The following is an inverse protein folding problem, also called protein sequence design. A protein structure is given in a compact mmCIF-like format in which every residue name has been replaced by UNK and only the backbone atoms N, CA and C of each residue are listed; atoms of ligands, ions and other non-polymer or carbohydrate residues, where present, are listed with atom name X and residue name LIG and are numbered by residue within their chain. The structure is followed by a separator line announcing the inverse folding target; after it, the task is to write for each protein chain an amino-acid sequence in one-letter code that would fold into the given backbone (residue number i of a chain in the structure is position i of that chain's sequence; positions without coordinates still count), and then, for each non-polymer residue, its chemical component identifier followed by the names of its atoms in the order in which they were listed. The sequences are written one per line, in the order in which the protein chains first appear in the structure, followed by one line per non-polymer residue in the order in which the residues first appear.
data_IF_419127069792
#
_entry.id   IF_419127069792
#
_cell.length_a   1.000
_cell.length_b   1.000
_cell.length_c   1.000
_cell.angle_alpha   90.00
_cell.angle_beta   90.00
_cell.angle_gamma   90.00
#
_symmetry.space_group_name_H-M   'P 1'
#
loop_
_entity.id
_entity.type
_entity.pdbx_description
1 polymer ?
#
# COMPACT_ATOMS: atom_id res chain seq x y z
N UNK A 1 -53.25 71.93 -26.65
CA UNK A 1 -53.83 71.78 -25.39
C UNK A 1 -55.40 70.65 -25.24
N UNK A 2 -54.30 69.49 -25.17
CA UNK A 2 -53.69 68.87 -24.10
C UNK A 2 -54.37 67.95 -23.08
N UNK A 3 -54.32 66.61 -23.43
CA UNK A 3 -55.13 65.71 -22.60
C UNK A 3 -56.69 65.32 -22.43
N UNK A 4 -56.64 63.74 -22.96
CA UNK A 4 -55.89 62.81 -22.57
C UNK A 4 -57.23 61.86 -21.56
N UNK A 5 -57.15 60.21 -21.80
CA UNK A 5 -57.35 59.06 -20.27
C UNK A 5 -59.18 58.73 -20.89
N UNK A 6 -59.77 57.56 -21.72
CA UNK A 6 -59.02 56.52 -21.82
C UNK A 6 -60.22 56.07 -22.49
N UNK A 7 -59.63 54.44 -22.76
CA UNK A 7 -60.07 53.25 -23.39
C UNK A 7 -59.24 52.26 -24.25
N UNK A 8 -58.27 51.05 -23.60
CA UNK A 8 -57.87 50.46 -24.41
C UNK A 8 -58.85 49.99 -25.82
N UNK A 9 -57.30 49.46 -26.49
CA UNK A 9 -57.29 48.04 -27.10
C UNK A 9 -56.34 48.02 -28.48
N UNK A 10 -55.43 47.16 -27.94
CA UNK A 10 -54.29 47.28 -29.16
C UNK A 10 -53.48 46.68 -28.47
N UNK A 11 -53.43 45.01 -29.22
CA UNK A 11 -51.97 44.38 -28.87
C UNK A 11 -51.06 44.97 -29.47
N UNK A 12 -49.66 44.73 -28.61
CA UNK A 12 -48.08 44.60 -29.40
C UNK A 12 -46.91 43.95 -28.55
N UNK A 13 -46.62 42.96 -28.80
CA UNK A 13 -45.33 42.85 -27.93
C UNK A 13 -45.09 43.08 -26.57
N UNK A 14 -44.91 41.31 -26.26
CA UNK A 14 -43.46 41.23 -26.21
C UNK A 14 -42.44 42.25 -25.29
N UNK A 15 -42.31 41.51 -23.93
CA UNK A 15 -40.78 41.47 -23.66
C UNK A 15 -40.83 40.78 -22.13
N UNK A 16 -40.81 39.52 -22.00
CA UNK A 16 -40.68 38.78 -20.55
C UNK A 16 -39.69 38.92 -20.33
N UNK A 17 -38.71 39.76 -19.60
CA UNK A 17 -37.37 39.52 -19.39
C UNK A 17 -37.52 38.30 -18.32
N UNK A 18 -37.08 37.34 -18.92
CA UNK A 18 -36.60 35.68 -18.34
C UNK A 18 -35.13 35.71 -18.35
N UNK A 19 -35.36 36.30 -16.90
CA UNK A 19 -33.93 36.30 -16.18
C UNK A 19 -33.48 34.89 -16.61
N UNK A 20 -32.83 34.48 -17.30
CA UNK A 20 -31.79 33.37 -18.14
C UNK A 20 -30.45 33.67 -16.81
N UNK A 21 -30.72 33.12 -15.66
CA UNK A 21 -29.73 32.87 -14.92
C UNK A 21 -29.13 31.58 -15.82
N UNK A 22 -28.13 31.63 -16.74
CA UNK A 22 -27.34 30.64 -17.37
C UNK A 22 -27.02 30.24 -16.13
N UNK A 23 -27.65 29.33 -15.24
CA UNK A 23 -26.73 28.14 -14.50
C UNK A 23 -25.88 27.10 -15.53
N UNK A 24 -24.91 26.99 -16.23
CA UNK A 24 -23.96 26.61 -16.17
C UNK A 24 -24.60 25.16 -15.52
N UNK A 25 -24.63 23.97 -16.71
CA UNK A 25 -25.36 22.88 -16.13
C UNK A 25 -24.23 22.66 -14.62
N UNK A 26 -25.08 22.37 -13.40
CA UNK A 26 -24.44 21.60 -12.56
C UNK A 26 -23.59 20.43 -12.76
N UNK A 27 -23.82 19.75 -13.47
CA UNK A 27 -23.47 18.11 -14.12
C UNK A 27 -22.48 18.34 -14.80
N UNK A 28 -22.11 19.57 -15.52
CA UNK A 28 -21.11 19.75 -16.51
C UNK A 28 -19.68 20.43 -15.40
N UNK A 29 -20.25 20.95 -14.42
CA UNK A 29 -19.01 21.48 -13.21
C UNK A 29 -18.66 20.53 -12.52
N UNK A 30 -19.58 19.56 -12.13
CA UNK A 30 -19.31 18.75 -11.57
C UNK A 30 -17.83 17.17 -11.93
N UNK A 31 -18.43 17.00 -13.70
CA UNK A 31 -17.81 16.13 -13.93
C UNK A 31 -15.50 16.94 -14.18
N UNK A 32 -15.67 18.18 -14.47
CA UNK A 32 -14.66 18.84 -14.14
C UNK A 32 -13.58 19.52 -12.94
N UNK A 33 -14.33 18.59 -11.88
CA UNK A 33 -14.31 18.76 -10.38
C UNK A 33 -13.55 16.96 -10.52
N UNK A 34 -13.73 16.52 -11.15
CA UNK A 34 -13.74 14.94 -11.10
C UNK A 34 -13.43 14.24 -12.44
N UNK A 35 -11.85 14.75 -12.59
CA UNK A 35 -10.86 14.29 -13.35
C UNK A 35 -10.59 12.70 -13.37
N UNK A 36 -10.65 11.85 -13.95
CA UNK A 36 -10.18 10.52 -14.06
C UNK A 36 -8.35 10.60 -13.58
N UNK A 37 -8.23 9.93 -12.09
CA UNK A 37 -7.01 9.65 -11.74
C UNK A 37 -6.55 8.86 -10.75
N UNK A 38 -5.31 8.41 -10.56
CA UNK A 38 -5.02 7.79 -9.53
C UNK A 38 -4.44 8.43 -8.60
N UNK A 39 -5.54 8.38 -6.99
CA UNK A 39 -5.09 9.38 -5.66
C UNK A 39 -4.47 9.04 -4.97
N UNK A 40 -3.95 7.12 -4.65
CA UNK A 40 -3.45 7.02 -3.67
C UNK A 40 -2.56 5.92 -4.09
N UNK A 41 -1.78 5.22 -3.56
CA UNK A 41 -1.27 3.78 -4.24
C UNK A 41 -0.72 3.43 -2.80
N UNK A 42 -1.09 1.97 -2.21
CA UNK A 42 -1.11 1.14 -1.00
C UNK A 42 -0.39 -0.36 -1.16
N UNK A 43 0.43 -0.27 -0.22
CA UNK A 43 1.14 -1.74 -0.75
C UNK A 43 0.84 -2.25 0.82
N UNK A 44 0.33 -3.84 0.62
CA UNK A 44 0.23 -4.13 2.21
C UNK A 44 0.68 -5.79 2.03
N UNK A 45 0.88 -6.65 3.54
CA UNK A 45 1.20 -7.67 3.62
C UNK A 45 0.34 -8.54 4.56
N UNK A 46 -0.62 -9.82 3.71
CA UNK A 46 -1.45 -10.28 4.42
C UNK A 46 -2.11 -11.49 4.35
N UNK A 47 -2.89 -12.11 4.71
CA UNK A 47 -3.50 -13.93 4.49
C UNK A 47 -4.54 -13.39 3.14
N UNK A 48 -4.76 -14.15 1.84
CA UNK A 48 -5.28 -13.87 1.09
C UNK A 48 -6.37 -14.68 0.93
N UNK A 49 -7.59 -14.26 1.58
CA UNK A 49 -8.85 -14.87 1.52
C UNK A 49 -9.69 -15.58 0.17
N UNK A 50 -9.16 -15.41 -0.78
CA UNK A 50 -9.52 -15.41 -2.18
C UNK A 50 -9.94 -14.73 -2.90
N UNK A 51 -10.85 -14.64 -4.22
CA UNK A 51 -11.69 -14.00 -4.95
C UNK A 51 -13.15 -14.01 -4.87
N UNK A 52 -13.68 -13.13 -5.06
CA UNK A 52 -15.00 -13.14 -4.08
C UNK A 52 -16.24 -12.53 -5.76
N UNK A 53 -16.90 -13.10 -6.37
CA UNK A 53 -17.69 -12.56 -7.03
C UNK A 53 -18.53 -11.29 -6.09
N UNK A 54 -19.09 -10.19 -6.55
CA UNK A 54 -19.70 -9.23 -5.85
C UNK A 54 -21.54 -10.05 -7.15
N UNK A 55 -22.67 -9.63 -6.53
CA UNK A 55 -23.79 -9.59 -7.09
C UNK A 55 -24.14 -8.25 -8.17
N UNK A 56 -23.31 -7.43 -7.83
CA UNK A 56 -23.36 -6.18 -8.85
C UNK A 56 -22.07 -6.11 -8.99
N UNK A 57 -21.39 -6.95 -9.16
CA UNK A 57 -20.20 -6.51 -10.36
C UNK A 57 -18.98 -6.07 -10.01
N UNK A 58 -18.87 -5.91 -9.04
CA UNK A 58 -17.77 -5.11 -8.35
C UNK A 58 -17.02 -6.33 -7.01
N UNK A 59 -16.36 -7.50 -8.53
CA UNK A 59 -15.27 -8.40 -8.32
C UNK A 59 -14.29 -8.04 -7.34
N UNK A 60 -13.77 -8.75 -6.16
CA UNK A 60 -13.10 -8.34 -5.26
C UNK A 60 -11.94 -9.52 -4.85
N UNK A 61 -11.09 -8.70 -4.46
CA UNK A 61 -10.15 -10.19 -3.45
C UNK A 61 -9.98 -9.86 -1.63
N UNK A 62 -10.16 -10.34 -1.36
CA UNK A 62 -9.72 -10.05 0.34
C UNK A 62 -8.40 -10.50 0.72
N UNK A 63 -8.20 -9.51 1.30
CA UNK A 63 -6.68 -9.74 2.21
C UNK A 63 -6.95 -9.04 3.88
N UNK A 64 -6.49 -10.37 4.69
CA UNK A 64 -6.58 -10.42 6.19
C UNK A 64 -4.98 -9.50 6.51
N UNK A 65 -5.33 -8.22 6.57
CA UNK A 65 -3.94 -7.96 7.47
C UNK A 65 -4.02 -8.22 9.07
N UNK A 66 -2.60 -8.57 9.33
CA UNK A 66 -2.54 -8.80 10.59
C UNK A 66 -2.30 -7.89 11.57
N UNK A 67 -3.24 -8.03 12.86
CA UNK A 67 -3.54 -6.28 13.64
C UNK A 67 -4.68 -5.69 13.14
N UNK A 68 -5.69 -6.04 12.04
CA UNK A 68 -6.89 -5.74 11.93
C UNK A 68 -7.72 -6.23 11.86
N UNK A 69 -9.06 -6.23 12.81
CA UNK A 69 -9.79 -6.69 13.21
C UNK A 69 -11.12 -7.11 11.52
N UNK A 70 -10.64 -6.13 11.22
CA UNK A 70 -11.72 -6.45 9.72
C UNK A 70 -10.76 -6.77 8.35
N UNK A 71 -10.67 -7.76 6.89
CA UNK A 71 -10.09 -7.83 5.84
C UNK A 71 -10.75 -6.65 4.98
N UNK A 72 -9.35 -6.55 4.12
CA UNK A 72 -9.54 -5.24 3.30
C UNK A 72 -9.85 -5.79 2.03
N UNK A 73 -10.85 -5.17 1.37
CA UNK A 73 -11.52 -6.05 0.31
C UNK A 73 -10.95 -4.76 -1.29
N UNK A 74 -10.44 -5.06 -2.34
CA UNK A 74 -9.70 -4.96 -3.39
C UNK A 74 -10.08 -5.47 -4.53
N UNK A 75 -10.54 -4.08 -5.09
CA UNK A 75 -11.48 -4.27 -6.80
C UNK A 75 -10.48 -5.27 -8.08
N UNK A 76 -11.31 -6.46 -8.10
CA UNK A 76 -10.48 -7.32 -9.19
C UNK A 76 -10.84 -8.36 -9.73
N UNK A 77 -10.33 -8.42 -10.96
CA UNK A 77 -10.73 -9.41 -12.47
C UNK A 77 -10.34 -10.82 -11.31
N UNK A 78 -11.25 -11.91 -12.12
CA UNK A 78 -10.94 -13.02 -11.89
C UNK A 78 -9.18 -13.81 -12.37
N UNK A 79 -9.28 -13.13 -13.42
CA UNK A 79 -7.68 -13.41 -14.58
C UNK A 79 -6.70 -12.66 -13.88
N UNK A 80 -6.87 -11.58 -13.00
CA UNK A 80 -5.37 -10.53 -12.43
C UNK A 80 -5.66 -12.02 -10.74
N UNK A 81 -6.25 -11.75 -10.38
CA UNK A 81 -6.39 -12.78 -8.87
C UNK A 81 -5.60 -13.99 -9.02
N UNK A 82 -5.98 -14.75 -10.39
CA UNK A 82 -5.49 -15.99 -10.40
C UNK A 82 -3.84 -15.61 -11.01
N UNK A 83 -3.80 -14.48 -12.08
CA UNK A 83 -2.54 -14.31 -12.35
C UNK A 83 -1.55 -13.94 -11.11
N UNK A 84 -1.42 -13.08 -10.54
CA UNK A 84 -1.14 -12.78 -8.94
C UNK A 84 -0.74 -13.70 -7.89
N UNK A 85 -2.01 -14.31 -7.37
CA UNK A 85 -2.30 -15.17 -6.54
C UNK A 85 -2.43 -16.48 -6.56
N UNK A 86 -3.14 -16.98 -7.90
CA UNK A 86 -3.09 -18.12 -8.19
C UNK A 86 -4.72 -18.54 -7.54
N UNK A 87 -5.31 -19.74 -6.96
CA UNK A 87 -6.64 -19.86 -6.72
C UNK A 87 -6.98 -20.35 -5.67
N UNK A 88 -5.83 -20.65 -4.68
CA UNK A 88 -5.53 -20.84 -3.03
C UNK A 88 -5.40 -19.98 -2.33
N UNK A 89 -6.50 -20.03 -1.42
CA UNK A 89 -6.77 -18.63 -0.29
C UNK A 89 -6.08 -19.70 0.90
N UNK A 90 -5.89 -18.83 1.64
CA UNK A 90 -4.58 -18.90 2.92
C UNK A 90 -3.47 -18.70 2.99
N UNK A 91 -2.88 -18.39 2.06
CA UNK A 91 -1.60 -18.02 1.49
C UNK A 91 -1.32 -16.38 2.40
N UNK A 92 0.14 -16.53 2.70
CA UNK A 92 0.29 -14.99 2.97
C UNK A 92 0.71 -14.58 1.12
N UNK A 93 0.32 -13.19 0.81
CA UNK A 93 0.55 -12.63 -0.02
C UNK A 93 1.49 -10.76 0.33
N UNK A 94 1.87 -10.17 -0.68
CA UNK A 94 2.28 -8.88 -0.83
C UNK A 94 1.18 -8.77 -1.99
N UNK A 95 0.54 -7.39 -1.45
CA UNK A 95 -0.75 -6.50 -2.48
C UNK A 95 -0.24 -4.99 -2.77
N UNK A 96 -0.70 -4.83 -3.83
CA UNK A 96 -0.44 -3.63 -4.03
C UNK A 96 -2.09 -2.71 -4.78
N UNK A 97 -2.51 -2.18 -3.87
CA UNK A 97 -3.88 -1.38 -4.86
C UNK A 97 -3.51 0.15 -5.03
N UNK A 98 -4.32 0.68 -6.11
CA UNK A 98 -4.17 2.08 -5.73
C UNK A 98 -5.69 2.90 -6.08
N UNK A 99 -5.88 4.14 -5.32
CA UNK A 99 -7.24 3.88 -5.37
C UNK A 99 -7.19 5.31 -7.03
N UNK A 100 -8.09 4.78 -7.81
CA UNK A 100 -8.32 5.71 -8.45
C UNK A 100 -10.02 6.42 -8.22
N UNK A 101 -9.63 7.68 -8.76
CA UNK A 101 -11.26 8.16 -8.87
C UNK A 101 -11.54 8.27 -10.24
N UNK A 102 -12.90 7.99 -10.79
CA UNK A 102 -13.36 8.02 -11.97
C UNK A 102 -15.30 8.07 -12.14
N UNK A 103 -15.22 9.12 -12.63
CA UNK A 103 -16.58 10.09 -13.27
C UNK A 103 -17.18 8.50 -14.09
N UNK A 104 -18.30 8.44 -13.43
CA UNK A 104 -19.28 7.77 -14.17
C UNK A 104 -20.31 8.11 -15.00
N UNK A 105 -20.25 8.20 -15.97
CA UNK A 105 -21.20 9.23 -17.45
C UNK A 105 -22.94 8.56 -17.11
N UNK A 106 -22.94 7.57 -16.34
CA UNK A 106 -24.01 6.97 -16.51
C UNK A 106 -25.15 7.15 -15.12
N UNK A 107 -24.43 6.98 -14.21
CA UNK A 107 -24.74 7.71 -13.24
C UNK A 107 -24.17 9.31 -12.72
N UNK A 108 -23.48 9.92 -13.39
CA UNK A 108 -23.01 11.28 -13.55
C UNK A 108 -22.63 11.66 -11.96
N UNK A 109 -21.99 10.59 -11.28
CA UNK A 109 -21.00 10.82 -10.08
C UNK A 109 -19.62 10.88 -10.13
N UNK A 110 -19.11 10.87 -9.14
CA UNK A 110 -17.69 10.74 -9.09
C UNK A 110 -16.95 9.25 -7.82
N UNK A 111 -16.34 8.26 -8.45
CA UNK A 111 -16.52 7.35 -7.35
C UNK A 111 -15.04 6.82 -7.02
N UNK A 112 -14.92 6.58 -6.02
CA UNK A 112 -13.33 6.33 -5.68
C UNK A 112 -13.61 4.71 -5.73
N UNK A 113 -12.31 4.03 -6.12
CA UNK A 113 -12.19 2.32 -6.55
C UNK A 113 -11.16 2.08 -5.66
N UNK A 114 -10.70 1.06 -4.65
CA UNK A 114 -9.71 0.50 -4.77
C UNK A 114 -9.64 -0.62 -5.69
N UNK A 115 -8.42 -0.66 -6.54
CA UNK A 115 -8.23 -1.38 -7.60
C UNK A 115 -6.75 -1.98 -7.58
N UNK A 116 -7.13 -3.51 -7.66
CA UNK A 116 -5.69 -3.80 -7.89
C UNK A 116 -4.56 -3.94 -9.11
N UNK A 117 -3.72 -3.14 -8.63
CA UNK A 117 -2.00 -3.17 -9.36
C UNK A 117 -1.54 -4.14 -9.51
N UNK A 118 -1.19 -4.57 -8.94
CA UNK A 118 0.27 -6.01 -8.93
C UNK A 118 0.14 -6.71 -7.41
N UNK A 119 0.26 -7.90 -7.23
CA UNK A 119 0.71 -8.94 -5.84
C UNK A 119 1.52 -10.14 -6.58
N UNK A 120 2.14 -11.38 -5.30
CA UNK A 120 2.36 -11.81 -5.49
C UNK A 120 2.44 -12.64 -4.18
N UNK A 121 2.21 -14.56 -4.60
CA UNK A 121 2.59 -15.00 -3.43
C UNK A 121 3.78 -14.79 -2.50
N UNK A 122 3.73 -14.36 -0.94
CA UNK A 122 4.87 -14.49 -0.42
C UNK A 122 5.03 -16.28 -0.54
N UNK A 123 6.08 -16.76 -0.53
CA UNK A 123 6.45 -18.01 -0.61
C UNK A 123 5.98 -18.53 0.76
N UNK A 124 5.15 -19.38 0.58
CA UNK A 124 4.84 -19.92 1.55
C UNK A 124 6.00 -20.69 2.42
N UNK A 125 6.16 -20.42 3.90
CA UNK A 125 7.20 -21.41 4.25
C UNK A 125 6.71 -22.57 4.16
N UNK A 126 7.36 -23.34 2.92
CA UNK A 126 7.70 -24.84 3.02
C UNK A 126 8.67 -24.81 4.15
N UNK A 127 8.40 -25.75 4.32
CA UNK A 127 9.37 -26.36 5.53
C UNK A 127 10.40 -26.84 4.78
N UNK A 128 11.36 -25.86 4.35
CA UNK A 128 12.71 -26.35 3.67
C UNK A 128 13.52 -26.49 5.03
N UNK A 129 13.31 -28.04 5.54
CA UNK A 129 14.42 -28.68 5.87
C UNK A 129 15.89 -28.04 5.00
N UNK A 130 16.89 -27.37 5.96
CA UNK A 130 17.89 -26.52 5.71
C UNK A 130 17.99 -25.84 4.51
N UNK A 131 16.87 -24.42 4.97
CA UNK A 131 17.71 -22.77 4.05
C UNK A 131 18.73 -22.44 5.12
N UNK A 132 19.69 -22.79 4.28
CA UNK A 132 20.96 -22.15 5.33
C UNK A 132 21.38 -20.84 4.98
N UNK A 133 20.80 -20.45 5.84
CA UNK A 133 21.11 -18.30 5.71
C UNK A 133 22.97 -18.42 5.49
N UNK A 134 23.21 -17.69 4.22
CA UNK A 134 24.52 -17.30 3.91
C UNK A 134 25.06 -16.26 4.66
N UNK A 135 26.15 -16.54 5.35
CA UNK A 135 26.45 -15.28 6.18
C UNK A 135 27.18 -13.92 5.21
N UNK A 136 26.76 -12.85 5.27
CA UNK A 136 27.33 -11.97 4.11
C UNK A 136 27.22 -10.67 4.44
N UNK A 137 27.13 -9.75 3.18
CA UNK A 137 26.56 -8.64 3.33
C UNK A 137 25.43 -8.71 1.82
N UNK A 138 24.31 -7.43 2.31
CA UNK A 138 22.91 -7.73 1.73
C UNK A 138 23.09 -6.12 1.44
N UNK A 139 22.70 -6.14 0.28
CA UNK A 139 22.37 -4.51 -0.23
C UNK A 139 20.86 -4.30 -0.42
N UNK A 140 20.14 -3.20 -0.04
CA UNK A 140 18.87 -2.88 0.12
C UNK A 140 18.09 -2.26 -1.70
N UNK A 141 17.46 -3.22 -2.14
CA UNK A 141 16.61 -3.28 -3.07
C UNK A 141 15.70 -2.44 -3.12
N UNK A 142 15.72 -1.10 -3.40
CA UNK A 142 14.93 -0.20 -3.24
C UNK A 142 14.95 0.53 -5.04
N UNK A 143 13.43 0.88 -5.31
CA UNK A 143 12.81 1.54 -6.72
C UNK A 143 13.28 2.68 -6.57
N UNK A 144 13.31 3.49 -5.22
CA UNK A 144 14.01 4.86 -5.16
C UNK A 144 15.22 4.88 -5.38
N UNK A 145 15.73 5.52 -6.30
CA UNK A 145 17.38 6.14 -6.62
C UNK A 145 17.84 6.85 -5.36
N UNK A 146 17.00 7.32 -4.45
CA UNK A 146 17.50 8.09 -3.24
C UNK A 146 17.20 7.45 -1.69
N UNK A 147 17.20 6.20 -1.52
CA UNK A 147 17.34 5.07 -0.38
C UNK A 147 18.12 4.28 -1.21
N UNK A 148 19.15 3.96 -0.33
CA UNK A 148 20.33 3.14 0.06
C UNK A 148 20.06 2.14 1.34
N UNK A 149 20.75 1.08 1.71
CA UNK A 149 20.73 0.28 2.61
C UNK A 149 21.87 -0.94 2.61
N UNK A 150 22.04 -1.37 3.59
CA UNK A 150 23.21 -2.83 4.28
C UNK A 150 22.78 -3.37 4.97
N UNK A 151 22.60 -4.81 4.84
CA UNK A 151 22.22 -6.05 5.86
C UNK A 151 23.30 -6.55 6.08
N UNK A 152 24.23 -6.71 6.96
CA UNK A 152 25.26 -7.71 7.31
C UNK A 152 24.90 -8.94 8.49
N UNK A 153 24.91 -10.16 8.26
CA UNK A 153 24.49 -10.86 8.97
C UNK A 153 25.94 -11.85 9.57
N UNK A 154 26.27 -12.23 10.03
CA UNK A 154 27.40 -12.97 10.25
C UNK A 154 26.99 -14.29 10.69
N UNK A 155 28.17 -15.32 10.69
CA UNK A 155 28.10 -16.61 10.51
C UNK A 155 27.54 -17.32 12.10
N UNK A 156 26.35 -18.19 12.12
CA UNK A 156 26.29 -18.43 13.55
C UNK A 156 27.24 -18.95 14.43
N UNK A 157 27.15 -18.12 15.74
CA UNK A 157 27.97 -19.08 17.12
C UNK A 157 28.18 -20.10 17.15
N UNK A 158 28.48 -20.55 18.73
CA UNK A 158 28.71 -21.96 19.46
C UNK A 158 27.31 -22.48 19.63
N UNK A 159 26.49 -21.53 20.33
CA UNK A 159 24.79 -21.40 20.40
C UNK A 159 23.88 -21.07 19.04
N UNK A 160 24.36 -20.83 18.36
CA UNK A 160 23.44 -21.02 16.56
C UNK A 160 22.93 -19.11 16.56
N UNK A 161 23.59 -18.70 17.47
CA UNK A 161 22.78 -17.00 17.62
C UNK A 161 23.87 -16.51 15.90
N UNK A 162 23.18 -15.87 15.68
CA UNK A 162 24.00 -14.70 14.19
C UNK A 162 23.38 -12.91 14.59
N UNK A 163 24.66 -12.36 14.92
CA UNK A 163 24.97 -11.26 15.01
C UNK A 163 24.44 -10.31 13.33
N UNK A 164 23.69 -9.65 13.75
CA UNK A 164 23.13 -9.01 12.27
C UNK A 164 22.95 -7.12 12.76
N UNK A 165 23.37 -6.11 11.46
CA UNK A 165 23.65 -4.80 11.55
C UNK A 165 22.72 -4.80 10.57
N UNK A 166 21.72 -3.38 10.83
CA UNK A 166 20.72 -3.26 9.42
C UNK A 166 21.35 -1.66 9.51
N UNK A 167 21.21 -0.99 8.40
CA UNK A 167 21.13 -0.02 7.88
C UNK A 167 20.56 0.21 6.80
N UNK A 168 19.98 1.33 6.78
CA UNK A 168 19.11 2.19 6.01
C UNK A 168 19.02 3.63 5.97
N UNK A 169 19.70 4.03 4.52
CA UNK A 169 19.71 5.85 4.41
C UNK A 169 18.99 6.32 3.42
N UNK A 170 18.03 6.63 3.43
CA UNK A 170 17.33 8.06 2.75
C UNK A 170 17.95 9.22 2.40
N UNK A 171 18.37 9.50 0.89
CA UNK A 171 19.55 10.40 0.83
C UNK A 171 18.73 11.82 0.67
N UNK A 172 17.66 11.94 0.61
CA UNK A 172 16.91 12.66 0.75
C UNK A 172 16.85 14.27 1.84
N UNK A 173 16.68 13.43 2.82
CA UNK A 173 16.68 14.09 4.16
C UNK A 173 17.40 13.40 5.05
N UNK A 174 18.38 12.48 5.00
CA UNK A 174 19.67 11.78 5.69
C UNK A 174 18.59 11.19 6.92
N UNK A 175 17.98 10.66 6.63
CA UNK A 175 17.09 9.60 7.47
C UNK A 175 17.64 8.50 7.16
N UNK A 176 18.20 7.93 8.46
CA UNK A 176 18.79 6.76 8.68
C UNK A 176 18.27 6.26 9.57
N UNK A 177 17.65 4.96 9.48
CA UNK A 177 17.18 3.40 10.66
C UNK A 177 18.50 2.63 10.72
N UNK A 178 18.87 2.64 11.26
CA UNK A 178 20.07 1.33 12.06
C UNK A 178 19.24 0.16 13.18
N UNK A 179 19.70 -0.96 12.79
CA UNK A 179 19.29 -1.56 13.80
C UNK A 179 20.96 -2.63 14.32
N UNK A 180 21.17 -3.16 15.58
CA UNK A 180 21.92 -3.77 15.40
C UNK A 180 21.43 -4.87 17.02
N UNK A 181 21.83 -6.32 16.45
CA UNK A 181 21.38 -7.42 17.21
C UNK A 181 21.57 -8.58 17.01
N UNK A 182 21.23 -9.59 17.87
CA UNK A 182 21.40 -11.20 17.75
C UNK A 182 20.17 -12.05 17.14
N UNK A 183 20.17 -12.78 16.10
CA UNK A 183 19.08 -13.65 15.39
C UNK A 183 19.19 -15.06 15.70
N UNK A 184 17.99 -15.35 16.03
CA UNK A 184 17.95 -16.89 16.31
C UNK A 184 17.01 -17.55 14.93
N UNK A 185 17.48 -18.24 14.21
CA UNK A 185 16.54 -18.86 12.92
C UNK A 185 15.88 -20.03 13.86
N UNK A 186 14.38 -19.45 13.42
CA UNK A 186 12.63 -20.29 13.83
C UNK A 186 12.53 -20.14 12.40
N UNK A 187 12.79 -21.85 11.89
CA UNK A 187 12.03 -21.71 10.66
C UNK A 187 12.59 -21.64 9.44
N UNK A 188 12.11 -20.39 8.72
CA UNK A 188 12.57 -19.74 7.53
C UNK A 188 12.82 -18.15 8.19
N UNK A 189 11.98 -17.58 9.62
CA UNK A 189 12.69 -16.44 10.16
C UNK A 189 14.04 -16.24 11.29
N UNK A 190 14.48 -15.55 10.77
CA UNK A 190 15.79 -15.06 11.74
C UNK A 190 15.05 -13.85 12.76
N UNK A 191 14.88 -14.36 13.81
CA UNK A 191 14.76 -13.07 14.95
C UNK A 191 15.26 -12.67 15.60
N UNK A 192 15.64 -11.12 15.37
CA UNK A 192 16.73 -10.79 15.85
C UNK A 192 16.20 -9.66 16.66
N UNK A 193 17.12 -9.54 17.97
CA UNK A 193 16.33 -9.23 19.44
C UNK A 193 17.75 -7.49 18.97
N UNK A 194 17.40 -6.37 19.63
CA UNK A 194 18.64 -5.56 20.04
C UNK A 194 19.87 -6.19 20.92
N UNK A 195 20.94 -5.92 20.77
CA UNK A 195 21.80 -5.63 21.79
C UNK A 195 22.36 -4.60 22.39
N UNK A 196 21.65 -3.27 21.97
CA UNK A 196 22.27 -2.26 22.59
C UNK A 196 21.34 -1.92 23.97
N UNK A 197 22.74 -1.81 24.72
CA UNK A 197 22.34 -1.69 25.57
C UNK A 197 22.07 -0.22 26.47
N UNK A 198 21.87 0.74 25.50
CA UNK A 198 22.17 2.15 25.54
C UNK A 198 20.46 2.66 25.63
N UNK A 199 19.65 2.02 24.72
CA UNK A 199 18.18 2.39 25.56
C UNK A 199 17.67 1.12 26.43
N UNK A 200 17.55 1.84 27.34
CA UNK A 200 16.69 1.17 28.84
C UNK A 200 15.40 2.13 28.91
N UNK A 201 14.40 0.95 28.19
CA UNK A 201 13.05 0.28 28.65
C UNK A 201 12.55 -0.44 27.57
N UNK A 202 13.01 -0.90 26.36
CA UNK A 202 11.74 -1.49 25.47
C UNK A 202 12.58 -3.22 25.23
N UNK A 203 12.59 -4.37 26.03
CA UNK A 203 12.52 -5.75 25.62
C UNK A 203 12.54 -6.37 24.46
N UNK A 204 10.94 -5.69 23.96
CA UNK A 204 10.26 -5.88 22.55
C UNK A 204 10.73 -5.28 21.73
N UNK A 205 12.08 -4.45 21.32
CA UNK A 205 12.76 -4.16 20.10
C UNK A 205 13.16 -5.56 19.35
N UNK A 206 12.78 -5.44 18.16
CA UNK A 206 13.26 -6.84 17.85
C UNK A 206 12.80 -6.81 16.04
N UNK A 207 13.63 -7.35 14.87
CA UNK A 207 13.22 -7.22 13.62
C UNK A 207 12.95 -9.02 13.14
N UNK A 208 12.06 -8.73 12.60
CA UNK A 208 11.84 -10.03 12.04
C UNK A 208 11.93 -10.33 10.20
N UNK A 209 13.43 -11.04 10.15
CA UNK A 209 13.94 -11.08 8.77
C UNK A 209 13.23 -12.49 7.78
N UNK A 210 12.81 -12.32 6.87
CA UNK A 210 12.34 -13.80 6.34
C UNK A 210 13.65 -14.05 5.71
N UNK A 211 13.84 -15.73 5.57
CA UNK A 211 14.74 -16.13 4.50
C UNK A 211 14.64 -16.47 3.30
N UNK A 212 15.16 -15.95 2.14
CA UNK A 212 14.52 -16.01 0.81
C UNK A 212 15.53 -17.03 0.59
N UNK A 213 15.44 -17.48 -0.96
CA UNK A 213 16.62 -18.33 -1.75
C UNK A 213 17.45 -17.54 -1.96
N UNK A 214 17.59 -16.17 -2.64
CA UNK A 214 18.97 -15.52 -2.86
C UNK A 214 18.81 -13.96 -2.51
N UNK A 215 18.05 -13.95 -0.80
CA UNK A 215 18.17 -12.66 -0.08
C UNK A 215 17.80 -13.14 1.28
N UNK A 216 17.51 -11.78 1.71
CA UNK A 216 16.51 -11.96 2.77
C UNK A 216 15.42 -10.39 2.56
N UNK A 217 14.68 -11.01 3.53
CA UNK A 217 13.27 -9.77 3.61
C UNK A 217 13.11 -9.32 5.04
N UNK A 218 13.35 -8.01 5.06
CA UNK A 218 12.72 -7.42 6.73
C UNK A 218 11.11 -7.18 5.85
N UNK A 219 10.51 -8.01 7.72
CA UNK A 219 9.19 -8.20 6.99
C UNK A 219 8.11 -7.21 8.30
N UNK A 220 8.85 -7.34 9.53
CA UNK A 220 8.11 -6.59 10.47
C UNK A 220 9.53 -6.34 11.71
N UNK A 221 9.17 -4.83 12.63
CA UNK A 221 9.96 -4.38 13.40
C UNK A 221 9.07 -3.77 14.22
N UNK A 222 9.02 -4.00 15.63
CA UNK A 222 9.13 -3.20 16.76
C UNK A 222 9.74 -1.94 17.64
N UNK A 223 9.31 -1.39 18.22
CA UNK A 223 10.16 -0.35 18.93
C UNK A 223 11.53 -0.22 18.55
N UNK A 224 11.75 0.60 17.09
CA UNK A 224 12.66 0.71 16.42
C UNK A 224 12.65 2.27 15.57
N UNK A 225 13.52 3.38 16.34
CA UNK A 225 14.03 4.36 16.09
C UNK A 225 14.49 4.55 14.66
N UNK A 226 13.23 4.93 13.82
CA UNK A 226 13.66 5.22 11.94
C UNK A 226 13.81 6.82 12.64
N UNK A 227 14.53 7.49 11.63
CA UNK A 227 14.10 9.27 10.96
C UNK A 227 13.19 9.18 10.35
N UNK A 228 12.07 10.19 10.30
CA UNK A 228 11.19 10.70 9.78
C UNK A 228 11.14 9.93 8.44
N UNK A 229 9.94 9.15 8.04
CA UNK A 229 9.69 7.98 6.57
C UNK A 229 11.46 7.51 6.36
N UNK A 230 12.05 6.68 7.38
CA UNK A 230 12.82 6.03 7.32
C UNK A 230 11.93 4.59 7.85
N UNK A 231 12.61 3.87 6.61
CA UNK A 231 11.98 1.91 6.34
C UNK A 231 12.92 1.30 6.48
N UNK A 232 13.37 0.43 7.49
CA UNK A 232 14.30 -0.47 7.58
C UNK A 232 13.51 -1.95 6.23
N UNK A 233 12.12 -2.19 6.19
CA UNK A 233 11.13 -3.16 5.46
C UNK A 233 11.70 -3.12 3.94
N UNK A 234 11.62 -4.20 3.62
CA UNK A 234 12.13 -4.48 2.10
C UNK A 234 12.88 -5.83 1.95
N UNK A 235 13.38 -5.62 0.81
CA UNK A 235 14.49 -6.94 0.48
C UNK A 235 15.82 -6.60 0.48
N UNK A 236 16.31 -7.50 0.82
CA UNK A 236 18.24 -7.37 1.03
C UNK A 236 19.08 -8.27 0.00
N UNK A 237 19.29 -8.33 -1.23
CA UNK A 237 20.30 -9.39 -2.27
C UNK A 237 21.55 -9.11 -1.91
N UNK A 238 22.06 -10.70 -1.73
CA UNK A 238 23.73 -10.42 -1.86
C UNK A 238 24.34 -10.67 -3.17
#
# INVERSE_FOLDING_TARGET
MDRNWLTNFGSALCMALVLLVAGAPVQAASKVTCPNKVIDVQTVTGTYLGWFEAEEGLNTIGIQVQGEDNPVYIGASEEEAQKFFGNAAGQQVSVTWQVEQIWLEDMQECLRLEVLKEGHPLAAARQVSSVRVAPGKYEYLSTDKNASGELQLSAPDQSGKMAVAIETVTTRHFHTCEFSGLCTLRDDMLICRSTDSDIPEDPDAYVGIRVLKHGLEVVHHQSMWCGMRGTMEGFYMQ
#
